data_IF_193678333370
#
_entry.id   IF_193678333370
#
_cell.length_a   1.000
_cell.length_b   1.000
_cell.length_c   1.000
_cell.angle_alpha   90.00
_cell.angle_beta   90.00
_cell.angle_gamma   90.00
#
_symmetry.space_group_name_H-M   'P 1'
#
loop_
_entity.id
_entity.type
_entity.pdbx_description
1 polymer ?
#
# COMPACT_ATOMS: atom_id res chain seq x y z
N UNK A 1 -25.91 17.09 22.83
CA UNK A 1 -26.36 15.76 22.48
C UNK A 1 -24.86 15.11 22.95
N UNK A 2 -24.63 13.84 23.40
CA UNK A 2 -23.98 13.08 23.72
C UNK A 2 -23.65 12.20 22.41
N UNK A 3 -22.20 11.93 22.01
CA UNK A 3 -22.36 11.32 20.69
C UNK A 3 -22.49 10.17 20.89
N UNK A 4 -22.96 9.87 19.38
CA UNK A 4 -23.30 7.76 19.51
C UNK A 4 -22.22 7.02 19.89
N UNK A 5 -22.60 6.38 21.03
CA UNK A 5 -21.50 5.45 21.45
C UNK A 5 -21.93 3.71 20.61
N UNK A 6 -21.06 3.44 20.25
CA UNK A 6 -21.24 1.73 19.05
C UNK A 6 -21.58 1.21 19.78
N UNK A 7 -22.68 0.30 19.27
CA UNK A 7 -22.92 -0.34 19.86
C UNK A 7 -22.55 -2.25 19.22
N UNK A 8 -21.87 -2.65 19.88
CA UNK A 8 -21.47 -4.09 19.48
C UNK A 8 -22.33 -4.75 18.69
N UNK A 9 -21.69 -5.46 17.48
CA UNK A 9 -22.31 -6.48 16.96
C UNK A 9 -22.78 -7.26 17.59
N UNK A 10 -24.36 -8.41 17.05
CA UNK A 10 -25.75 -8.66 18.14
C UNK A 10 -24.27 -10.47 18.58
N UNK A 11 -23.12 -10.62 18.32
CA UNK A 11 -22.66 -11.99 19.04
C UNK A 11 -21.42 -11.28 19.17
N UNK A 12 -20.79 -10.81 20.53
CA UNK A 12 -19.78 -10.54 20.97
C UNK A 12 -19.74 -9.41 22.09
N UNK A 13 -19.29 -9.73 23.45
CA UNK A 13 -19.15 -8.80 24.58
C UNK A 13 -18.88 -7.50 24.17
N UNK A 14 -19.60 -6.37 24.56
CA UNK A 14 -19.12 -5.25 25.12
C UNK A 14 -18.29 -5.03 26.49
N UNK A 15 -17.99 -3.72 27.22
CA UNK A 15 -16.66 -2.99 27.08
C UNK A 15 -15.51 -3.26 27.94
N UNK A 16 -14.77 -3.58 28.02
CA UNK A 16 -13.79 -3.07 28.59
C UNK A 16 -13.06 -1.69 28.36
N UNK A 17 -12.72 -0.82 28.92
CA UNK A 17 -11.98 0.44 29.20
C UNK A 17 -10.62 0.26 29.32
N UNK A 18 -10.01 -0.43 28.80
CA UNK A 18 -8.31 -1.05 28.47
C UNK A 18 -8.49 -0.57 27.17
N UNK A 19 -7.29 -0.02 25.95
CA UNK A 19 -7.14 -0.49 24.57
C UNK A 19 -6.55 -1.51 24.21
N UNK A 20 -7.31 -1.97 24.32
CA UNK A 20 -7.22 -3.93 23.64
C UNK A 20 -6.35 -3.44 22.53
N UNK A 21 -5.05 -4.69 22.41
CA UNK A 21 -4.86 -4.55 21.30
C UNK A 21 -5.76 -4.72 19.75
N UNK A 22 -5.21 -3.46 18.88
CA UNK A 22 -6.13 -3.86 17.85
C UNK A 22 -5.97 -5.25 16.81
N UNK A 23 -6.89 -5.45 17.25
CA UNK A 23 -7.42 -7.33 16.06
C UNK A 23 -7.21 -7.25 15.17
N UNK A 24 -7.75 -6.10 14.37
CA UNK A 24 -7.26 -5.85 12.68
C UNK A 24 -7.57 -4.38 13.03
N UNK A 25 -6.64 -3.66 11.92
CA UNK A 25 -6.47 -2.54 11.16
C UNK A 25 -7.74 -2.48 10.39
N UNK A 26 -8.50 -1.08 10.27
CA UNK A 26 -9.59 -0.69 9.78
C UNK A 26 -9.82 0.77 9.38
N UNK A 27 -10.79 1.14 8.44
CA UNK A 27 -10.53 2.07 8.21
C UNK A 27 -10.78 3.51 9.04
N UNK A 28 -11.81 3.07 10.27
CA UNK A 28 -11.64 4.16 11.67
C UNK A 28 -10.69 4.26 12.89
N UNK A 29 -9.71 3.21 12.36
CA UNK A 29 -8.28 2.92 13.64
C UNK A 29 -7.29 4.16 12.21
N UNK A 30 -7.42 3.96 11.49
CA UNK A 30 -5.94 4.79 10.34
C UNK A 30 -6.79 6.34 10.80
N UNK A 31 -7.97 6.88 10.90
CA UNK A 31 -8.69 8.14 11.04
C UNK A 31 -8.20 8.81 12.59
N UNK A 32 -8.90 7.46 13.20
CA UNK A 32 -8.28 7.92 14.91
C UNK A 32 -6.85 8.12 14.90
N UNK A 33 -5.62 7.27 14.04
CA UNK A 33 -4.46 7.32 14.31
C UNK A 33 -3.93 8.77 13.60
N UNK A 34 -4.62 9.37 12.73
CA UNK A 34 -4.26 10.90 12.35
C UNK A 34 -4.73 11.66 13.69
N UNK A 35 -6.04 11.55 13.94
CA UNK A 35 -6.69 12.63 14.93
C UNK A 35 -5.79 12.48 16.56
N UNK A 36 -5.58 11.44 16.47
CA UNK A 36 -3.54 11.51 17.93
C UNK A 36 -2.85 11.56 17.57
N UNK A 37 -2.73 11.88 15.86
CA UNK A 37 -0.99 12.16 15.66
C UNK A 37 -0.04 10.75 15.28
N UNK A 38 -0.42 9.86 15.73
CA UNK A 38 0.50 8.56 15.48
C UNK A 38 0.32 8.22 14.13
N UNK A 39 1.86 8.20 13.73
CA UNK A 39 2.33 7.71 12.35
C UNK A 39 1.60 6.56 11.58
N UNK A 40 0.84 6.22 10.83
CA UNK A 40 0.65 5.07 10.20
C UNK A 40 2.06 4.63 9.16
N UNK A 41 1.88 3.34 9.08
CA UNK A 41 3.14 2.53 9.05
C UNK A 41 2.50 1.86 7.95
N UNK A 42 3.59 2.04 6.10
CA UNK A 42 2.79 0.60 5.47
C UNK A 42 3.67 0.68 4.44
N UNK A 43 3.91 -0.69 3.84
CA UNK A 43 5.03 -1.31 3.44
C UNK A 43 3.71 -1.98 2.07
N UNK A 44 4.76 -2.12 1.03
CA UNK A 44 4.34 -3.41 0.02
C UNK A 44 4.62 -4.78 0.87
N UNK A 45 3.69 -6.15 0.28
CA UNK A 45 3.81 -7.08 0.15
C UNK A 45 3.32 -7.83 -1.14
N UNK A 46 4.37 -9.43 -1.41
CA UNK A 46 3.23 -9.80 -2.20
C UNK A 46 3.01 -11.26 -2.25
N UNK A 47 3.81 -11.59 -1.08
CA UNK A 47 4.03 -13.25 -0.45
C UNK A 47 3.69 -13.39 0.70
N UNK A 48 3.34 -14.94 0.95
CA UNK A 48 2.52 -15.44 2.46
C UNK A 48 3.92 -14.74 3.96
N UNK A 49 5.54 -15.06 3.25
CA UNK A 49 6.42 -15.03 4.29
C UNK A 49 6.70 -13.33 4.62
N UNK A 50 6.82 -13.21 3.75
CA UNK A 50 7.09 -11.51 3.91
C UNK A 50 5.94 -11.02 4.61
N UNK A 51 4.63 -11.10 4.02
CA UNK A 51 3.70 -10.71 4.95
C UNK A 51 3.40 -11.03 6.26
N UNK A 52 3.40 -12.09 6.66
CA UNK A 52 3.13 -12.30 8.02
C UNK A 52 4.42 -12.35 8.93
N UNK A 53 5.47 -12.09 8.17
CA UNK A 53 6.77 -11.09 8.88
C UNK A 53 6.31 -9.91 9.21
N UNK A 54 5.72 -9.13 8.38
CA UNK A 54 5.35 -7.34 8.44
C UNK A 54 4.14 -7.48 9.89
N UNK A 55 3.33 -8.55 9.48
CA UNK A 55 2.02 -8.12 10.05
C UNK A 55 2.55 -8.42 12.17
N UNK A 56 3.30 -10.03 12.07
CA UNK A 56 4.29 -9.48 13.39
C UNK A 56 4.89 -8.44 13.99
N UNK A 57 5.65 -7.65 12.94
CA UNK A 57 6.61 -6.48 13.08
C UNK A 57 5.55 -5.39 13.70
N UNK A 58 3.75 -5.23 13.21
CA UNK A 58 2.89 -4.64 13.98
C UNK A 58 2.93 -3.37 12.50
N UNK A 59 3.30 -3.56 10.90
CA UNK A 59 3.05 -2.87 10.12
C UNK A 59 1.42 -2.10 9.90
N UNK A 60 0.81 -1.36 9.44
CA UNK A 60 -0.43 -1.45 10.03
C UNK A 60 -0.96 -1.31 8.75
N UNK A 61 -0.40 -1.39 7.24
CA UNK A 61 -1.13 -1.37 5.87
C UNK A 61 -0.22 -2.22 5.38
N UNK A 62 -0.35 -3.17 4.63
CA UNK A 62 0.27 -4.04 3.89
C UNK A 62 -0.74 -3.98 2.07
N UNK A 63 0.95 -2.96 1.03
CA UNK A 63 0.30 -2.99 0.00
C UNK A 63 0.31 -3.83 -1.10
N UNK A 64 -0.57 -4.57 -1.81
CA UNK A 64 -0.37 -5.55 -2.93
C UNK A 64 -0.30 -4.65 -3.87
N UNK A 65 1.06 -3.55 -4.30
CA UNK A 65 0.76 -3.22 -5.24
C UNK A 65 1.43 -3.41 -6.53
N UNK A 66 0.51 -2.36 -7.69
CA UNK A 66 1.20 -2.67 -9.33
C UNK A 66 2.73 -2.70 -9.57
N UNK A 67 3.45 -2.23 -8.69
CA UNK A 67 4.91 -2.11 -8.08
C UNK A 67 5.53 -3.75 -7.98
N UNK A 68 4.89 -4.86 -7.75
CA UNK A 68 5.22 -6.12 -8.38
C UNK A 68 5.33 -6.07 -9.66
N UNK A 69 5.25 -5.84 -10.62
CA UNK A 69 5.37 -5.71 -12.07
C UNK A 69 6.81 -5.60 -11.83
N UNK A 70 7.37 -4.37 -11.68
CA UNK A 70 8.81 -4.34 -11.71
C UNK A 70 9.64 -5.63 -10.72
N UNK A 71 9.22 -5.57 -9.11
CA UNK A 71 9.93 -6.09 -8.25
C UNK A 71 9.18 -7.70 -8.19
N UNK A 72 8.57 -8.43 -8.76
CA UNK A 72 8.31 -9.31 -9.27
C UNK A 72 8.47 -10.29 -10.41
N UNK A 73 7.85 -9.57 -10.96
CA UNK A 73 7.66 -9.96 -12.71
C UNK A 73 9.22 -9.66 -13.46
N UNK A 74 9.62 -8.49 -13.31
CA UNK A 74 10.80 -8.72 -13.63
C UNK A 74 10.33 -7.76 -15.13
N UNK A 75 9.30 -6.49 -14.82
CA UNK A 75 8.83 -5.78 -16.26
C UNK A 75 9.61 -4.59 -16.30
N UNK A 76 9.37 -3.86 -16.96
CA UNK A 76 10.64 -2.15 -17.36
C UNK A 76 9.52 -1.34 -16.21
N UNK A 77 8.42 -1.57 -16.47
CA UNK A 77 7.30 -0.54 -16.26
C UNK A 77 5.52 -1.15 -15.24
N UNK A 78 5.09 -0.31 -14.36
CA UNK A 78 3.62 -1.26 -13.94
C UNK A 78 3.08 -1.15 -15.05
N UNK A 79 2.68 -0.95 -15.90
CA UNK A 79 1.74 -0.71 -17.49
C UNK A 79 1.35 -2.45 -17.04
N UNK A 80 2.30 -3.29 -17.57
CA UNK A 80 1.86 -4.32 -17.94
C UNK A 80 1.13 -5.69 -17.07
N UNK A 81 1.33 -5.40 -16.12
CA UNK A 81 0.77 -5.91 -14.74
C UNK A 81 -0.77 -6.06 -15.09
N UNK A 82 -1.40 -7.72 -14.86
CA UNK A 82 -2.87 -7.21 -14.93
C UNK A 82 -3.76 -7.98 -13.31
N UNK A 83 -4.82 -7.86 -13.64
CA UNK A 83 -5.79 -7.85 -12.27
C UNK A 83 -5.14 -9.62 -12.23
N UNK A 84 -5.37 -10.26 -13.30
CA UNK A 84 -4.98 -12.18 -12.84
C UNK A 84 -3.89 -12.30 -12.41
N UNK A 85 -2.75 -11.42 -12.76
CA UNK A 85 -1.46 -11.49 -11.59
C UNK A 85 -1.37 -10.80 -10.16
N UNK A 86 -2.01 -9.72 -10.08
CA UNK A 86 -2.16 -9.54 -8.63
C UNK A 86 -3.35 -9.96 -7.78
N UNK A 87 -4.04 -10.61 -8.40
CA UNK A 87 -5.09 -11.35 -7.64
C UNK A 87 -4.33 -12.33 -6.78
N UNK A 88 -3.65 -13.58 -6.95
CA UNK A 88 -2.83 -14.32 -6.45
C UNK A 88 -1.99 -13.95 -5.56
N UNK A 89 -1.44 -12.65 -5.85
CA UNK A 89 -0.23 -12.39 -5.04
C UNK A 89 -1.15 -11.37 -3.30
N UNK A 90 -2.15 -11.22 -4.14
CA UNK A 90 -2.91 -10.38 -3.02
C UNK A 90 -3.74 -11.51 -2.39
N UNK A 91 -4.25 -12.52 -2.60
CA UNK A 91 -4.62 -13.92 -1.77
C UNK A 91 -3.63 -14.32 -1.18
N UNK A 92 -2.62 -14.26 -1.00
CA UNK A 92 -1.19 -15.19 -0.80
C UNK A 92 -0.93 -13.78 0.71
N UNK A 93 -0.90 -12.81 0.47
CA UNK A 93 -0.92 -11.76 1.38
C UNK A 93 -1.98 -11.74 2.31
N UNK A 94 -3.26 -11.52 1.63
CA UNK A 94 -4.42 -11.65 2.54
C UNK A 94 -4.89 -12.70 3.74
N UNK A 95 -4.65 -14.27 3.33
CA UNK A 95 -4.52 -15.45 3.83
C UNK A 95 -3.38 -15.26 5.11
N UNK A 96 -2.66 -14.07 4.99
CA UNK A 96 -1.08 -14.19 6.06
C UNK A 96 -1.11 -13.08 6.60
N UNK A 97 -1.82 -12.40 7.00
CA UNK A 97 -2.40 -11.58 7.70
C UNK A 97 -2.97 -11.72 8.83
N UNK A 98 -3.17 -11.30 9.97
CA UNK A 98 -3.85 -11.15 10.86
C UNK A 98 -4.29 -9.92 11.91
N UNK A 99 -3.21 -8.89 11.71
CA UNK A 99 -3.79 -7.46 12.20
C UNK A 99 -3.54 -6.58 11.16
N UNK A 100 -2.48 -6.59 10.21
CA UNK A 100 -2.43 -5.24 9.18
C UNK A 100 -3.76 -5.42 8.11
N UNK A 101 -4.19 -4.38 7.49
CA UNK A 101 -4.98 -4.12 6.86
C UNK A 101 -4.22 -4.08 5.24
N UNK A 102 -4.51 -4.98 4.10
CA UNK A 102 -4.69 -5.54 3.18
C UNK A 102 -5.36 -4.57 1.74
N UNK A 103 -4.12 -3.69 1.27
CA UNK A 103 -4.72 -2.90 0.29
C UNK A 103 -4.35 -3.41 -1.07
N UNK A 104 -5.57 -3.85 -1.98
CA UNK A 104 -5.31 -4.02 -3.11
C UNK A 104 -4.71 -3.25 -4.20
N UNK A 105 -4.32 -3.20 -4.98
CA UNK A 105 -3.99 -2.16 -6.24
C UNK A 105 -4.94 -2.27 -7.58
N UNK A 106 -5.59 -1.47 -7.87
CA UNK A 106 -6.27 -1.64 -9.44
C UNK A 106 -5.26 -1.26 -10.32
N UNK A 107 -4.84 -2.60 -10.80
CA UNK A 107 -3.66 -2.14 -12.42
C UNK A 107 -4.46 -1.04 -13.52
N UNK A 108 -3.49 -0.54 -14.47
CA UNK A 108 -3.86 0.16 -15.14
C UNK A 108 -4.49 -0.72 -16.54
N UNK A 109 -5.26 0.61 -17.31
CA UNK A 109 -6.56 -0.05 -17.73
C UNK A 109 -8.08 -0.67 -17.50
N UNK A 110 -7.49 -0.98 -15.63
CA UNK A 110 -8.81 -2.38 -15.36
C UNK A 110 -10.37 -1.22 -14.37
N UNK A 111 -9.53 0.09 -14.12
CA UNK A 111 -10.53 1.07 -13.80
C UNK A 111 -10.89 2.38 -14.40
N UNK A 112 -9.75 3.16 -15.46
CA UNK A 112 -10.30 3.89 -16.14
C UNK A 112 -11.19 4.23 -16.96
N UNK A 113 -12.07 3.29 -17.72
CA UNK A 113 -12.70 3.46 -18.43
C UNK A 113 -14.21 3.99 -18.05
N UNK A 114 -14.87 3.20 -16.63
CA UNK A 114 -15.60 4.12 -16.10
C UNK A 114 -16.01 3.61 -14.62
N UNK A 115 -16.85 4.24 -14.31
CA UNK A 115 -16.90 3.72 -12.32
C UNK A 115 -17.63 2.38 -12.28
N UNK A 116 -18.29 1.91 -13.37
CA UNK A 116 -18.65 0.32 -13.61
C UNK A 116 -17.82 -0.56 -13.77
N UNK A 117 -16.85 -0.46 -14.51
CA UNK A 117 -15.44 -0.99 -14.07
C UNK A 117 -14.81 -1.05 -13.04
N UNK A 118 -14.02 0.02 -12.74
CA UNK A 118 -13.40 0.15 -11.52
C UNK A 118 -14.13 -0.44 -10.50
N UNK A 119 -15.49 -0.62 -10.20
CA UNK A 119 -15.98 -1.19 -9.32
C UNK A 119 -16.27 -2.63 -9.63
N UNK A 120 -16.33 -3.27 -10.70
CA UNK A 120 -16.45 -4.64 -10.98
C UNK A 120 -14.79 -5.31 -10.37
N UNK A 121 -14.07 -4.65 -11.32
CA UNK A 121 -12.57 -4.95 -10.98
C UNK A 121 -12.67 -5.15 -9.56
N UNK A 122 -12.54 -3.66 -8.75
CA UNK A 122 -12.94 -3.85 -6.92
C UNK A 122 -13.35 -4.70 -6.69
N UNK A 123 -14.88 -5.45 -7.23
CA UNK A 123 -15.11 -6.12 -6.66
C UNK A 123 -14.60 -7.80 -6.60
N UNK A 124 -13.71 -7.73 -7.86
CA UNK A 124 -12.88 -9.06 -7.76
C UNK A 124 -11.21 -8.95 -6.53
N UNK A 125 -10.97 -7.92 -6.18
CA UNK A 125 -9.86 -7.59 -5.48
C UNK A 125 -10.38 -8.19 -3.91
N UNK A 126 -11.43 -7.80 -3.84
CA UNK A 126 -12.10 -7.80 -2.70
C UNK A 126 -12.57 -9.50 -2.61
N UNK A 127 -13.56 -10.17 -3.48
CA UNK A 127 -14.12 -11.67 -3.63
C UNK A 127 -12.91 -12.09 -3.54
N UNK A 128 -12.33 -12.40 -4.93
CA UNK A 128 -11.37 -13.44 -5.18
C UNK A 128 -9.99 -13.68 -4.32
N UNK A 129 -9.91 -12.24 -3.72
CA UNK A 129 -8.33 -12.14 -2.95
C UNK A 129 -8.35 -11.85 -1.87
N UNK A 130 -9.62 -11.41 -1.15
CA UNK A 130 -9.89 -11.13 0.39
C UNK A 130 -8.81 -9.96 0.79
N UNK A 131 -8.86 -8.25 -0.23
CA UNK A 131 -8.27 -7.64 -0.54
C UNK A 131 -9.40 -6.86 1.00
N UNK A 132 -8.85 -6.10 1.88
CA UNK A 132 -9.82 -5.61 3.06
C UNK A 132 -10.21 -3.87 2.11
N UNK A 133 -9.12 -3.46 1.26
CA UNK A 133 -9.96 -2.00 0.81
C UNK A 133 -9.14 -1.98 -1.10
N UNK A 134 -9.34 -1.26 -1.60
CA UNK A 134 -8.36 -0.93 -2.93
C UNK A 134 -7.59 0.24 -2.99
N UNK A 135 -6.82 0.40 -3.85
CA UNK A 135 -5.69 1.42 -4.27
C UNK A 135 -6.32 1.94 -5.81
N UNK A 136 -6.32 2.76 -5.77
CA UNK A 136 -6.13 3.34 -6.82
C UNK A 136 -5.56 4.78 -7.31
N UNK A 137 -4.82 5.13 -9.00
CA UNK A 137 -4.17 6.15 -9.51
C UNK A 137 -5.20 7.31 -9.89
N UNK A 138 -5.17 8.94 -9.86
CA UNK A 138 -6.20 9.54 -10.27
C UNK A 138 -6.40 10.25 -9.25
N UNK A 139 -6.69 11.94 -10.03
CA UNK A 139 -6.80 13.10 -8.94
C UNK A 139 -8.60 13.06 -9.38
N UNK A 140 -9.19 14.65 -9.49
CA UNK A 140 -10.61 14.75 -9.65
C UNK A 140 -11.29 13.44 -10.57
N UNK A 141 -10.39 13.58 -11.60
CA UNK A 141 -11.23 12.59 -13.04
C UNK A 141 -11.39 11.77 -12.57
N UNK A 142 -10.99 10.67 -11.33
CA UNK A 142 -11.33 9.65 -10.49
C UNK A 142 -12.10 9.23 -9.82
N UNK A 143 -12.94 10.82 -9.46
CA UNK A 143 -13.82 10.90 -8.23
C UNK A 143 -15.32 10.20 -8.84
N UNK A 144 -15.33 10.14 -9.53
CA UNK A 144 -16.72 9.08 -10.34
C UNK A 144 -16.06 7.48 -9.73
N UNK A 145 -15.35 7.35 -10.14
CA UNK A 145 -14.92 5.40 -9.50
C UNK A 145 -14.74 5.30 -8.32
N UNK A 146 -14.41 6.58 -7.63
CA UNK A 146 -14.22 6.61 -6.68
C UNK A 146 -15.41 6.17 -5.24
N UNK A 147 -16.26 6.85 -6.27
CA UNK A 147 -17.57 7.47 -5.44
C UNK A 147 -18.65 6.15 -5.67
N UNK A 148 -18.28 5.20 -6.74
CA UNK A 148 -19.19 4.28 -7.26
C UNK A 148 -18.71 3.15 -6.08
N UNK A 149 -17.37 2.47 -6.16
CA UNK A 149 -17.03 2.05 -5.14
C UNK A 149 -17.56 2.21 -3.79
N UNK A 150 -17.16 3.41 -3.02
CA UNK A 150 -17.89 3.53 -1.87
C UNK A 150 -19.44 3.14 -1.50
N UNK A 151 -19.70 4.07 -2.91
CA UNK A 151 -21.54 3.68 -2.42
C UNK A 151 -21.29 2.04 -2.71
N UNK A 152 -21.09 1.27 -3.32
CA UNK A 152 -20.98 -0.15 -3.24
C UNK A 152 -20.36 -0.82 -2.16
N UNK A 153 -20.12 -0.05 -1.43
CA UNK A 153 -19.26 -1.08 0.30
C UNK A 153 -18.15 -1.52 0.01
N UNK A 154 -17.08 -0.83 -1.06
CA UNK A 154 -15.71 -0.67 -1.01
C UNK A 154 -14.89 0.05 -0.26
N UNK A 155 -13.78 0.00 0.67
CA UNK A 155 -13.28 1.49 0.70
C UNK A 155 -11.88 1.20 -0.27
N UNK A 156 -11.91 2.70 -0.75
CA UNK A 156 -11.01 3.24 -1.59
C UNK A 156 -10.06 3.84 -1.08
N UNK A 157 -8.46 3.88 -1.09
CA UNK A 157 -7.25 4.66 -1.03
C UNK A 157 -7.08 5.08 -2.41
N UNK A 158 -7.28 6.85 -2.67
CA UNK A 158 -6.84 7.23 -3.83
C UNK A 158 -5.47 7.20 -3.76
N UNK A 159 -4.61 7.55 -4.65
CA UNK A 159 -3.23 7.72 -5.42
C UNK A 159 -2.95 9.41 -5.92
N UNK A 160 -2.82 10.44 -5.19
CA UNK A 160 -2.49 11.64 -5.97
C UNK A 160 -0.69 11.53 -6.15
N UNK A 161 -0.41 13.13 -6.72
CA UNK A 161 0.76 13.27 -6.76
C UNK A 161 1.63 12.63 -8.47
N UNK A 162 2.46 12.25 -8.22
CA UNK A 162 3.38 11.41 -9.58
C UNK A 162 2.66 9.65 -8.94
N UNK A 163 1.71 9.51 -10.12
CA UNK A 163 1.09 8.11 -10.42
C UNK A 163 1.82 7.53 -11.56
N UNK A 164 2.48 6.30 -11.21
CA UNK A 164 3.23 5.42 -12.06
C UNK A 164 2.77 5.22 -13.44
N UNK A 165 1.57 4.61 -13.37
CA UNK A 165 0.42 4.37 -14.24
C UNK A 165 0.37 5.54 -15.63
N UNK A 166 0.50 6.75 -15.04
CA UNK A 166 0.47 7.70 -16.03
C UNK A 166 2.06 7.82 -16.60
N UNK A 167 2.88 7.15 -16.53
CA UNK A 167 4.68 7.74 -16.65
C UNK A 167 4.66 8.31 -17.63
N UNK A 168 4.37 7.75 -19.04
CA UNK A 168 4.19 8.09 -20.13
C UNK A 168 3.41 9.87 -20.85
N UNK A 169 2.41 9.84 -20.24
CA UNK A 169 1.63 11.08 -20.00
C UNK A 169 2.18 12.40 -19.13
N UNK A 170 2.83 11.84 -17.73
CA UNK A 170 3.69 12.69 -17.13
C UNK A 170 5.64 12.65 -17.17
N UNK A 171 5.93 12.01 -18.31
CA UNK A 171 7.45 12.75 -18.87
C UNK A 171 8.28 11.72 -18.22
N UNK A 172 7.85 10.68 -17.36
CA UNK A 172 8.51 9.87 -16.81
C UNK A 172 8.61 10.13 -15.25
N UNK A 173 9.87 10.07 -14.08
CA UNK A 173 9.22 10.24 -12.81
C UNK A 173 9.65 11.49 -12.34
N UNK A 174 8.62 12.56 -12.56
CA UNK A 174 8.78 13.86 -12.23
C UNK A 174 8.11 14.55 -10.69
N UNK A 175 8.61 15.19 -10.01
CA UNK A 175 8.09 15.52 -9.23
C UNK A 175 7.02 16.43 -9.12
N UNK A 176 5.65 16.20 -8.88
CA UNK A 176 4.25 17.16 -9.18
C UNK A 176 4.03 18.09 -7.61
N UNK A 177 3.37 19.40 -8.41
CA UNK A 177 2.81 20.06 -7.48
C UNK A 177 3.81 21.09 -7.39
N UNK A 178 5.15 21.41 -8.25
CA UNK A 178 6.02 22.41 -8.15
C UNK A 178 5.25 23.53 -8.62
N UNK A 179 5.14 24.94 -8.02
CA UNK A 179 4.91 26.22 -8.03
C UNK A 179 3.04 26.51 -8.75
N UNK A 180 2.93 26.57 -9.35
CA UNK A 180 1.27 27.11 -9.42
C UNK A 180 0.88 25.49 -9.95
N UNK A 181 1.16 24.24 -9.78
CA UNK A 181 0.72 23.26 -10.11
C UNK A 181 0.87 22.82 -8.77
N UNK A 182 0.88 23.04 -7.09
CA UNK A 182 0.42 22.69 -6.24
C UNK A 182 -0.85 23.12 -5.72
N UNK A 183 -1.53 24.06 -6.27
CA UNK A 183 -3.10 24.24 -6.10
C UNK A 183 -4.09 22.65 -6.96
N UNK A 184 -3.45 22.27 -7.97
CA UNK A 184 -4.43 21.20 -8.56
C UNK A 184 -4.41 20.52 -7.68
N UNK A 185 -3.11 19.55 -7.00
CA UNK A 185 -2.52 18.74 -6.22
C UNK A 185 -3.31 18.66 -4.90
N UNK A 186 -3.78 20.03 -3.97
CA UNK A 186 -4.54 19.91 -3.02
C UNK A 186 -6.20 19.84 -3.74
N UNK A 187 -6.58 20.45 -5.05
CA UNK A 187 -8.18 20.50 -5.55
C UNK A 187 -8.03 18.82 -5.87
N UNK A 188 -7.11 17.74 -6.43
CA UNK A 188 -7.06 16.54 -6.45
C UNK A 188 -7.18 15.97 -5.21
N UNK A 189 -6.59 16.22 -3.76
CA UNK A 189 -6.93 15.99 -2.86
C UNK A 189 -8.08 16.22 -1.93
N UNK A 190 -8.82 16.93 -2.24
CA UNK A 190 -10.02 17.36 -2.09
C UNK A 190 -11.31 16.66 -2.82
N UNK A 191 -10.82 16.47 -4.38
CA UNK A 191 -12.00 15.82 -4.62
C UNK A 191 -12.33 14.29 -4.71
N UNK A 192 -10.69 13.51 -4.19
CA UNK A 192 -10.63 12.14 -3.74
C UNK A 192 -11.50 11.91 -2.34
N UNK A 193 -10.79 13.39 -1.49
CA UNK A 193 -11.91 12.61 -0.43
C UNK A 193 -13.33 12.84 -0.19
N UNK A 194 -14.03 14.18 -1.10
CA UNK A 194 -15.40 14.19 -1.46
C UNK A 194 -16.05 13.17 -2.29
N UNK A 195 -15.44 12.44 -2.69
CA UNK A 195 -15.85 10.91 -3.86
C UNK A 195 -15.82 10.09 -2.55
N UNK A 196 -15.12 9.66 -1.40
CA UNK A 196 -15.65 9.12 -0.45
C UNK A 196 -13.88 8.19 -0.21
N UNK A 197 -12.88 8.46 -0.73
CA UNK A 197 -11.69 8.24 -0.76
C UNK A 197 -11.71 7.98 1.68
N UNK A 198 -10.87 6.75 1.76
CA UNK A 198 -10.85 7.13 3.15
C UNK A 198 -9.43 7.34 3.47
N UNK A 199 -8.59 7.17 2.47
CA UNK A 199 -7.36 7.75 2.52
C UNK A 199 -6.60 8.04 1.38
N UNK A 200 -5.12 8.98 1.42
CA UNK A 200 -4.84 9.02 0.40
C UNK A 200 -3.15 9.17 0.17
N UNK A 201 -3.15 7.95 -0.48
CA UNK A 201 -1.61 8.58 -1.03
C UNK A 201 -1.29 9.52 -1.99
N UNK A 202 0.33 10.17 -1.12
CA UNK A 202 0.67 11.42 -2.44
C UNK A 202 2.51 11.01 -2.46
N UNK A 203 2.41 10.45 -3.77
CA UNK A 203 4.21 10.40 -4.41
C UNK A 203 4.49 11.17 -4.83
N UNK A 204 5.94 11.74 -4.42
CA UNK A 204 6.62 12.86 -5.28
C UNK A 204 6.17 14.13 -5.38
N UNK A 205 5.27 14.60 -4.51
CA UNK A 205 4.69 15.71 -4.14
C UNK A 205 6.45 16.53 -3.17
N UNK A 206 6.25 17.83 -3.02
CA UNK A 206 7.19 18.64 -2.04
C UNK A 206 6.12 18.51 -1.02
N UNK A 207 7.35 18.50 0.15
CA UNK A 207 7.26 18.18 1.27
C UNK A 207 6.23 19.24 2.26
N UNK A 208 6.28 20.03 1.78
CA UNK A 208 5.52 21.83 2.23
C UNK A 208 4.13 21.75 1.76
N UNK A 209 3.83 21.54 0.50
CA UNK A 209 2.99 21.08 -0.09
C UNK A 209 1.88 19.96 0.87
N UNK A 210 2.35 18.51 0.68
CA UNK A 210 1.95 17.43 1.47
C UNK A 210 1.48 17.63 2.68
N UNK A 211 2.49 18.51 3.77
CA UNK A 211 2.04 18.34 4.91
C UNK A 211 0.73 19.69 4.96
N UNK A 212 0.54 20.77 4.00
CA UNK A 212 -0.22 21.42 3.57
C UNK A 212 -1.62 20.75 3.46
N UNK A 213 -1.93 20.15 2.53
CA UNK A 213 -2.81 18.78 2.15
C UNK A 213 -3.21 17.68 3.82
N UNK A 214 -2.61 17.30 4.08
CA UNK A 214 -2.25 16.72 5.13
C UNK A 214 -3.31 17.63 6.70
N UNK A 215 -2.57 18.28 6.63
CA UNK A 215 -3.44 19.88 7.58
C UNK A 215 -4.96 19.75 7.51
N UNK A 216 -5.19 19.74 5.97
CA UNK A 216 -6.51 19.98 5.59
C UNK A 216 -7.41 19.25 5.61
N UNK A 217 -6.91 17.74 5.21
CA UNK A 217 -7.74 16.63 4.72
C UNK A 217 -8.11 15.91 6.32
N UNK A 218 -9.24 16.16 6.25
CA UNK A 218 -10.30 14.98 7.56
C UNK A 218 -9.58 12.89 7.18
N UNK A 219 -9.28 12.77 6.19
CA UNK A 219 -8.78 11.56 5.85
C UNK A 219 -7.11 11.34 5.80
N UNK A 220 -6.55 10.18 6.87
CA UNK A 220 -5.22 9.95 6.79
C UNK A 220 -4.40 10.25 5.61
N UNK A 221 -3.05 10.93 5.36
CA UNK A 221 -2.61 11.25 3.74
C UNK A 221 -1.20 10.17 4.00
N UNK A 222 -0.85 9.53 3.66
CA UNK A 222 -0.04 8.18 3.42
C UNK A 222 1.32 9.11 2.05
N UNK A 223 2.85 9.47 2.75
CA UNK A 223 3.31 9.73 1.86
C UNK A 223 4.22 8.64 1.20
N UNK A 224 4.92 8.92 0.16
CA UNK A 224 6.38 8.03 -0.39
C UNK A 224 7.53 9.68 -1.42
N UNK A 225 8.26 9.80 -0.79
CA UNK A 225 8.89 10.91 -1.49
C UNK A 225 8.10 11.89 -1.35
N UNK A 226 7.17 12.42 -0.16
CA UNK A 226 6.54 13.56 -0.11
C UNK A 226 6.38 13.87 1.05
N UNK A 227 7.49 13.70 2.12
CA UNK A 227 8.45 14.38 3.57
C UNK A 227 7.79 13.85 4.45
N UNK A 228 8.19 14.16 5.73
CA UNK A 228 7.53 13.69 7.23
C UNK A 228 5.88 14.09 7.30
N UNK A 229 5.89 15.48 6.99
CA UNK A 229 4.38 15.95 6.59
C UNK A 229 2.91 15.14 7.06
N UNK A 230 3.06 14.31 6.31
CA UNK A 230 2.36 13.12 5.82
C UNK A 230 1.52 12.78 7.49
N UNK A 231 0.36 11.91 7.06
CA UNK A 231 -0.07 11.12 8.68
C UNK A 231 0.44 9.55 8.27
N UNK A 232 0.91 9.21 7.53
CA UNK A 232 1.96 7.93 7.17
C UNK A 232 2.86 7.88 6.02
N UNK A 233 3.22 6.96 6.60
CA UNK A 233 4.84 5.98 5.10
C UNK A 233 4.74 4.98 4.74
N UNK A 234 4.63 5.21 3.34
CA UNK A 234 4.50 3.42 2.57
C UNK A 234 6.34 3.85 1.59
N UNK A 235 6.97 2.35 1.41
CA UNK A 235 8.15 2.02 0.50
C UNK A 235 7.46 0.60 -0.09
N UNK A 236 7.95 0.69 -0.94
CA UNK A 236 8.55 -0.92 -1.59
C UNK A 236 9.55 -1.79 -0.83
N UNK A 237 9.00 -2.58 -0.11
CA UNK A 237 9.73 -3.10 0.43
C UNK A 237 11.28 -3.89 -0.12
N UNK A 238 11.14 -3.93 -1.17
CA UNK A 238 12.53 -4.39 -1.82
C UNK A 238 13.53 -3.45 -1.91
N UNK A 239 12.80 -2.43 -2.04
CA UNK A 239 13.77 -1.04 -2.07
C UNK A 239 14.40 -0.63 -0.72
N UNK A 240 13.24 -0.90 0.58
CA UNK A 240 13.76 -0.57 2.05
C UNK A 240 14.72 -1.77 2.29
N UNK A 241 14.54 -2.71 2.22
CA UNK A 241 15.66 -3.69 2.41
C UNK A 241 16.48 -4.42 2.12
N UNK A 242 16.56 -3.10 0.81
CA UNK A 242 17.82 -3.51 0.49
C UNK A 242 17.94 -5.30 -0.63
N UNK A 243 16.50 -5.58 -0.87
CA UNK A 243 16.60 -6.75 -2.14
C UNK A 243 16.92 -6.57 -3.45
N UNK A 244 16.12 -5.38 -3.84
CA UNK A 244 16.95 -4.43 -5.33
C UNK A 244 18.19 -4.01 -4.99
N UNK A 245 18.83 -4.36 -6.36
CA UNK A 245 20.27 -3.86 -6.11
C UNK A 245 20.34 -2.79 -7.00
N UNK A 246 21.32 -1.55 -7.17
CA UNK A 246 21.16 -0.87 -7.87
C UNK A 246 20.89 0.48 -7.44
N UNK A 247 20.66 2.02 -8.18
CA UNK A 247 20.46 2.97 -7.78
C UNK A 247 19.45 3.36 -7.23
N UNK A 248 19.12 3.77 -6.12
CA UNK A 248 18.17 3.50 -4.89
C UNK A 248 17.69 5.22 -5.53
N UNK A 249 16.01 5.37 -5.02
CA UNK A 249 15.51 6.70 -5.26
C UNK A 249 15.62 7.42 -4.10
N UNK A 250 15.93 8.90 -4.34
CA UNK A 250 16.38 9.98 -3.38
C UNK A 250 15.56 9.59 -1.81
N UNK A 251 14.57 9.49 -1.88
CA UNK A 251 13.12 8.86 -1.19
C UNK A 251 13.18 7.74 0.15
N UNK A 252 13.97 6.86 -0.32
CA UNK A 252 14.54 5.78 0.16
C UNK A 252 15.70 5.68 1.04
N UNK A 253 15.17 5.36 2.15
CA UNK A 253 16.03 4.67 3.07
C UNK A 253 16.16 3.35 3.36
N UNK A 254 17.30 2.56 3.33
CA UNK A 254 17.94 1.26 3.43
C UNK A 254 17.97 0.80 4.69
N UNK A 255 17.20 -0.22 4.93
CA UNK A 255 16.89 -0.57 6.69
C UNK A 255 17.71 -1.73 6.74
N UNK A 256 17.89 -2.80 5.88
CA UNK A 256 18.65 -4.10 5.72
C UNK A 256 19.39 -4.38 4.37
N UNK A 257 20.23 -5.47 4.11
CA UNK A 257 20.61 -5.21 3.06
C UNK A 257 20.22 -7.33 2.85
N UNK A 258 19.07 -7.40 1.85
CA UNK A 258 18.90 -8.99 2.49
C UNK A 258 19.21 -9.42 0.68
N UNK A 259 19.54 -8.56 -0.05
CA UNK A 259 20.37 -9.21 -1.18
C UNK A 259 21.93 -10.12 -0.75
N UNK A 260 22.61 -9.33 0.00
CA UNK A 260 24.02 -9.82 0.75
C UNK A 260 23.90 -10.87 1.15
N UNK A 261 22.55 -11.14 2.49
CA UNK A 261 22.36 -12.05 2.72
C UNK A 261 21.93 -13.43 1.94
N UNK A 262 21.11 -13.16 1.59
CA UNK A 262 20.57 -14.19 0.32
C UNK A 262 21.85 -14.61 -0.68
N UNK A 263 22.64 -13.44 -0.96
CA UNK A 263 23.93 -14.19 -1.64
C UNK A 263 24.75 -14.72 -1.11
N UNK A 264 25.24 -14.69 -0.22
CA UNK A 264 26.36 -15.46 0.88
C UNK A 264 25.88 -16.73 1.43
N UNK A 265 24.42 -16.68 1.52
CA UNK A 265 23.70 -17.90 1.82
C UNK A 265 23.87 -19.12 0.68
N UNK A 266 23.55 -18.22 0.00
CA UNK A 266 23.46 -19.51 -2.06
C UNK A 266 24.84 -19.49 -2.09
N UNK A 267 25.78 -19.21 -1.77
CA UNK A 267 27.34 -19.25 -1.99
C UNK A 267 27.64 -20.47 -1.36
N UNK A 268 27.58 -20.03 0.14
CA UNK A 268 27.77 -21.31 1.18
C UNK A 268 27.28 -22.38 0.56
N UNK A 269 25.69 -22.51 0.72
CA UNK A 269 25.01 -24.15 -0.05
C UNK A 269 25.90 -24.64 -0.95
N UNK A 270 26.07 -23.58 -2.10
CA UNK A 270 26.59 -24.03 -3.49
C UNK A 270 28.40 -24.68 -2.89
N UNK A 271 28.86 -24.09 -2.23
CA UNK A 271 29.96 -24.68 -1.60
C UNK A 271 30.09 -25.97 -0.65
N UNK A 272 29.55 -25.91 0.30
CA UNK A 272 29.10 -27.06 0.54
C UNK A 272 28.61 -28.76 -0.19
N UNK A 273 27.43 -27.95 -1.14
CA UNK A 273 27.40 -29.04 -2.18
C UNK A 273 28.44 -29.76 -3.04
N UNK A 274 29.30 -28.61 -3.60
CA UNK A 274 30.31 -28.41 -4.36
C UNK A 274 31.40 -29.64 -3.46
N UNK A 275 31.44 -29.04 -2.41
CA UNK A 275 32.54 -30.00 -1.24
C UNK A 275 31.81 -31.42 -0.89
N UNK A 276 31.01 -31.63 -1.10
CA UNK A 276 30.71 -32.62 -0.68
C UNK A 276 30.05 -32.82 0.72
N UNK A 277 30.18 -31.80 1.63
CA UNK A 277 29.73 -31.51 2.88
C UNK A 277 28.15 -31.62 3.03
N UNK A 278 27.71 -31.32 2.58
CA UNK A 278 26.64 -31.55 2.33
C UNK A 278 25.69 -32.67 1.29
N UNK A 279 24.59 -33.14 1.55
CA UNK A 279 24.22 -33.54 2.88
C UNK A 279 24.73 -34.40 4.01
N UNK A 280 24.91 -33.67 4.95
CA UNK A 280 25.70 -34.20 6.29
C UNK A 280 25.14 -35.47 6.56
N UNK A 281 25.71 -36.31 7.81
CA UNK A 281 25.11 -37.49 7.69
C UNK A 281 23.76 -36.92 8.48
N UNK A 282 23.26 -36.16 9.62
CA UNK A 282 22.78 -35.55 10.42
C UNK A 282 21.56 -35.39 9.50
N UNK A 283 21.22 -34.69 7.94
CA UNK A 283 20.59 -34.59 7.33
C UNK A 283 20.17 -36.00 5.73
N UNK A 284 20.45 -37.31 6.36
CA UNK A 284 20.17 -38.53 5.35
C UNK A 284 19.90 -39.36 6.41
N UNK A 285 19.04 -40.12 5.40
CA UNK A 285 18.11 -41.29 6.28
C UNK A 285 18.60 -42.92 5.58
#
# INVERSE_FOLDING_TARGET
>A
MPAPTEETAPYGSGPAATTAPVKRVRTHHLREMKERGEKITMLTAYDMYTAATFDEAGIDLLLVGDSASNNVLGNETSLPITVDELLPLTRAVSRSTRRAMVVGDLPFGSYQASPEQGYLTAVRFMKEAGAHCVKLEGGAEMAPVIRKCTQGGIPVMAHIGFTPQSEHTLGGYRVQGRGDASDRVLDDARAVQEAGAFAVVMEMVPGDVAEQISKELTIPTIGIGAGAGCDGQVLVWQDAFGLRTGKMARFVKQYADVHQVLLDAARAYADDVRGGTFPGPEHTF
#
